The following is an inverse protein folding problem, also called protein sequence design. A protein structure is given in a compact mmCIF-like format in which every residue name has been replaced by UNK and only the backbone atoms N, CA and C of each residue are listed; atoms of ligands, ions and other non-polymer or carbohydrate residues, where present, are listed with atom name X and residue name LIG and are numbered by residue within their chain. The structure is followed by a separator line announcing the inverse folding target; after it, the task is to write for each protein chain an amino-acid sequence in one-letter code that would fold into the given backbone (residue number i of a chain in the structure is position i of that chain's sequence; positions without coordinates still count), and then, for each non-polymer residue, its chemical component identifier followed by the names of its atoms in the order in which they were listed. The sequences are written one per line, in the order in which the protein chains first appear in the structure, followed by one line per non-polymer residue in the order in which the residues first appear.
data_IF_065690643746
#
_entry.id   IF_065690643746
#
_cell.length_a   1.000
_cell.length_b   1.000
_cell.length_c   1.000
_cell.angle_alpha   90.00
_cell.angle_beta   90.00
_cell.angle_gamma   90.00
#
_symmetry.space_group_name_H-M   'P 1'
#
loop_
_entity.id
_entity.type
_entity.pdbx_description
1 polymer ?
#
# COMPACT_ATOMS: atom_id res chain seq x y z
N UNK A 1 15.70 116.06 -29.72
CA UNK A 1 14.43 115.21 -29.10
C UNK A 1 14.14 113.71 -29.64
N UNK A 2 14.42 112.97 -28.41
CA UNK A 2 14.22 111.58 -28.37
C UNK A 2 14.57 111.16 -27.08
N UNK A 3 13.67 110.36 -26.23
CA UNK A 3 13.95 109.95 -25.02
C UNK A 3 14.85 108.12 -25.39
N UNK A 4 15.92 107.91 -24.99
CA UNK A 4 16.09 106.98 -24.68
C UNK A 4 15.91 106.14 -23.46
N UNK A 5 15.41 104.88 -23.62
CA UNK A 5 15.01 104.16 -22.43
C UNK A 5 16.18 102.88 -22.26
N UNK A 6 16.17 102.94 -21.08
CA UNK A 6 17.61 101.52 -20.55
C UNK A 6 16.19 100.73 -20.25
N UNK A 7 16.68 99.50 -20.83
CA UNK A 7 16.60 98.05 -20.44
C UNK A 7 17.44 97.40 -19.22
N UNK A 8 16.78 96.72 -18.39
CA UNK A 8 17.82 96.88 -17.42
C UNK A 8 17.42 94.53 -17.43
N UNK A 9 18.64 94.12 -17.79
CA UNK A 9 18.83 92.79 -18.62
C UNK A 9 18.82 92.32 -16.91
N UNK A 10 17.69 90.75 -16.56
CA UNK A 10 17.86 90.16 -15.11
C UNK A 10 18.28 88.70 -15.22
N UNK A 11 18.74 88.77 -15.04
CA UNK A 11 19.47 87.31 -14.64
C UNK A 11 18.98 86.20 -13.90
N UNK A 12 18.53 84.89 -14.67
CA UNK A 12 18.11 83.80 -13.50
C UNK A 12 18.93 82.96 -13.78
N UNK A 13 19.07 82.50 -12.37
CA UNK A 13 20.10 81.19 -12.00
C UNK A 13 19.03 80.11 -12.29
N UNK A 14 19.02 79.21 -12.86
CA UNK A 14 18.69 78.32 -12.92
C UNK A 14 19.75 77.29 -11.92
N UNK A 15 18.86 77.01 -10.73
CA UNK A 15 18.93 76.07 -9.70
C UNK A 15 18.66 74.91 -10.49
N UNK A 16 19.31 73.55 -10.82
CA UNK A 16 19.31 72.54 -11.15
C UNK A 16 18.73 71.39 -10.14
N UNK A 17 17.60 70.88 -10.00
CA UNK A 17 17.02 70.03 -9.12
C UNK A 17 17.24 68.80 -9.42
N UNK A 18 18.69 68.00 -8.71
CA UNK A 18 18.75 66.49 -8.94
C UNK A 18 17.86 65.73 -8.46
N UNK A 19 17.19 65.07 -9.22
CA UNK A 19 16.14 64.12 -8.51
C UNK A 19 16.73 62.36 -8.52
N UNK A 20 17.44 61.93 -7.26
CA UNK A 20 17.47 60.37 -7.12
C UNK A 20 16.68 59.72 -7.16
N UNK A 21 16.23 58.82 -8.36
CA UNK A 21 15.36 57.74 -8.20
C UNK A 21 16.20 56.87 -7.55
N UNK A 22 15.60 56.61 -6.61
CA UNK A 22 16.01 55.23 -5.71
C UNK A 22 15.04 53.76 -6.26
N UNK A 23 15.91 52.94 -7.38
CA UNK A 23 15.39 51.91 -7.14
C UNK A 23 15.32 51.29 -6.07
N UNK A 24 14.17 50.62 -5.88
CA UNK A 24 14.12 50.02 -4.52
C UNK A 24 13.86 48.65 -5.25
N UNK A 25 15.32 47.41 -5.26
CA UNK A 25 14.69 46.24 -5.20
C UNK A 25 14.13 45.26 -4.28
N UNK A 26 12.85 45.50 -4.75
CA UNK A 26 12.41 44.37 -3.97
C UNK A 26 12.79 42.75 -4.38
N UNK A 27 13.45 42.97 -3.38
CA UNK A 27 13.99 41.14 -2.81
C UNK A 27 12.93 40.21 -2.66
N UNK A 28 12.55 39.91 -4.02
CA UNK A 28 11.23 38.50 -3.95
C UNK A 28 12.06 37.55 -2.85
N UNK A 29 11.59 37.38 -1.79
CA UNK A 29 11.98 36.23 -0.68
C UNK A 29 11.50 34.74 -1.56
N UNK A 30 12.70 34.15 -1.39
CA UNK A 30 11.82 32.76 -2.10
C UNK A 30 10.97 31.93 -1.66
N UNK A 31 10.11 31.91 -1.86
CA UNK A 31 8.64 30.39 -1.19
C UNK A 31 9.75 29.32 -0.78
N UNK A 32 9.20 29.06 0.54
CA UNK A 32 9.88 27.82 1.41
C UNK A 32 9.60 26.92 0.23
N UNK A 33 10.46 26.15 -0.15
CA UNK A 33 10.51 24.93 -1.09
C UNK A 33 9.81 23.96 0.18
N UNK A 34 8.50 23.15 -0.66
CA UNK A 34 7.44 22.14 0.67
C UNK A 34 8.81 21.26 0.58
N UNK A 35 8.62 20.74 2.11
CA UNK A 35 9.51 20.09 2.56
C UNK A 35 9.11 18.44 1.19
N UNK A 36 9.99 17.80 1.03
CA UNK A 36 10.39 16.50 0.06
C UNK A 36 9.81 15.38 0.80
N UNK A 37 8.53 15.14 0.23
CA UNK A 37 8.17 13.73 1.27
C UNK A 37 8.67 12.94 0.79
N UNK A 38 9.68 12.32 1.82
CA UNK A 38 10.29 11.20 1.99
C UNK A 38 9.62 10.08 1.10
N UNK A 39 9.74 9.53 -0.02
CA UNK A 39 8.73 8.25 0.12
C UNK A 39 9.64 6.79 0.49
N UNK A 40 9.29 6.28 1.60
CA UNK A 40 10.08 5.01 2.02
C UNK A 40 9.62 3.93 0.95
N UNK A 41 10.98 3.79 0.57
CA UNK A 41 10.88 2.37 -0.56
C UNK A 41 9.79 1.14 -0.30
N UNK A 42 9.56 0.78 -1.43
CA UNK A 42 8.47 -0.59 -1.38
C UNK A 42 9.75 -1.87 -0.69
N UNK A 43 8.84 -2.60 -0.45
CA UNK A 43 9.44 -4.23 -0.17
C UNK A 43 8.75 -4.91 -1.31
N UNK A 44 9.79 -5.75 -1.86
CA UNK A 44 8.85 -6.75 -2.99
C UNK A 44 9.39 -8.43 -2.46
N UNK A 45 9.04 -9.42 -1.97
CA UNK A 45 9.36 -10.99 -2.23
C UNK A 45 9.24 -11.58 -3.15
N UNK A 46 9.75 -11.74 -4.21
CA UNK A 46 9.39 -13.01 -5.56
C UNK A 46 9.79 -13.88 -5.43
N UNK A 47 10.89 -14.31 -3.73
CA UNK A 47 10.62 -15.89 -3.39
C UNK A 47 12.23 -16.44 -4.25
N UNK A 48 12.29 -15.90 -5.90
CA UNK A 48 13.37 -16.67 -6.21
C UNK A 48 14.90 -17.01 -6.11
N UNK A 49 15.31 -16.64 -5.09
CA UNK A 49 16.49 -16.48 -4.43
C UNK A 49 16.18 -17.60 -3.58
N UNK A 50 15.23 -18.60 -2.95
CA UNK A 50 15.09 -18.99 -1.69
C UNK A 50 15.16 -20.67 -2.00
N UNK A 51 15.57 -21.55 -1.47
CA UNK A 51 15.44 -22.99 -2.00
C UNK A 51 13.97 -23.27 -1.48
N UNK A 52 13.37 -24.04 -2.97
CA UNK A 52 12.26 -24.69 -2.55
C UNK A 52 12.10 -25.85 -1.55
N UNK A 53 10.98 -26.18 -1.04
CA UNK A 53 10.63 -27.08 0.04
C UNK A 53 10.50 -26.47 1.70
N UNK A 54 11.52 -25.19 1.37
CA UNK A 54 11.44 -24.77 3.29
C UNK A 54 10.61 -23.45 3.39
N UNK A 55 10.01 -22.37 4.72
CA UNK A 55 9.45 -21.71 4.39
C UNK A 55 10.90 -20.36 4.57
N UNK A 56 10.13 -18.95 3.78
CA UNK A 56 10.88 -18.10 3.78
C UNK A 56 11.72 -17.46 4.73
N UNK A 57 12.80 -17.21 5.34
CA UNK A 57 13.30 -16.74 6.37
C UNK A 57 12.76 -15.48 6.96
N UNK A 58 12.62 -15.10 8.07
CA UNK A 58 11.92 -13.91 8.45
C UNK A 58 10.78 -13.76 8.51
N UNK A 59 9.96 -14.96 7.86
CA UNK A 59 8.77 -14.40 8.09
C UNK A 59 7.92 -15.28 9.28
N UNK A 60 6.93 -14.30 9.71
CA UNK A 60 5.99 -15.00 10.93
C UNK A 60 5.01 -15.69 10.35
N UNK A 61 4.97 -17.01 10.92
CA UNK A 61 3.66 -17.96 10.39
C UNK A 61 2.61 -18.51 11.79
N UNK A 62 1.33 -17.96 11.48
CA UNK A 62 0.53 -17.90 12.02
C UNK A 62 -0.52 -18.64 11.92
N UNK A 63 -1.70 -18.66 12.64
CA UNK A 63 -3.58 -19.01 12.07
C UNK A 63 -4.21 -18.35 13.57
N UNK A 64 -4.97 -17.86 13.18
CA UNK A 64 -6.07 -17.60 13.19
C UNK A 64 -7.08 -18.73 13.85
N UNK A 65 -7.94 -19.14 14.59
CA UNK A 65 -9.41 -20.30 14.83
C UNK A 65 -8.68 -21.57 15.13
N UNK A 66 -9.29 -22.42 14.93
CA UNK A 66 -8.98 -24.06 15.28
C UNK A 66 -7.58 -24.85 13.95
N UNK A 67 -7.75 -25.87 14.17
CA UNK A 67 -6.84 -26.40 12.85
C UNK A 67 -5.39 -26.83 13.36
N UNK A 68 -4.51 -26.92 12.65
CA UNK A 68 -3.02 -26.95 12.30
C UNK A 68 -2.57 -25.50 11.97
N UNK A 69 -1.58 -25.00 12.63
CA UNK A 69 -0.91 -23.51 11.20
C UNK A 69 -0.48 -24.01 10.50
N UNK A 70 -0.73 -23.47 9.14
CA UNK A 70 -0.57 -23.43 8.11
C UNK A 70 1.25 -24.17 7.31
N UNK A 71 1.04 -24.83 6.58
CA UNK A 71 2.18 -25.00 6.31
C UNK A 71 2.97 -24.47 4.79
N UNK A 72 3.34 -23.47 5.14
CA UNK A 72 4.16 -22.17 4.06
C UNK A 72 5.51 -22.91 3.41
N UNK A 73 5.83 -23.51 1.84
CA UNK A 73 7.08 -23.37 1.41
C UNK A 73 7.78 -22.26 0.01
N UNK A 74 8.53 -22.57 -0.23
CA UNK A 74 8.72 -21.90 -1.63
C UNK A 74 8.49 -23.30 -2.17
N UNK A 75 8.30 -22.98 -3.07
CA UNK A 75 7.85 -24.13 -4.41
C UNK A 75 8.10 -23.57 -6.20
N UNK A 76 8.59 -24.55 -6.89
CA UNK A 76 8.60 -24.06 -7.79
C UNK A 76 7.68 -23.78 -8.55
N UNK A 77 7.68 -22.82 -9.95
CA UNK A 77 6.09 -22.49 -10.35
C UNK A 77 7.12 -21.56 -11.54
N UNK A 78 6.97 -22.58 -12.97
CA UNK A 78 7.78 -21.67 -13.70
C UNK A 78 6.50 -20.87 -14.42
N UNK A 79 5.19 -20.41 -14.04
CA UNK A 79 4.24 -20.02 -14.99
C UNK A 79 3.98 -18.83 -14.05
N UNK A 80 5.22 -18.53 -13.02
CA UNK A 80 4.85 -17.15 -11.97
C UNK A 80 5.17 -16.11 -12.40
N UNK A 81 4.24 -14.86 -12.31
CA UNK A 81 4.65 -13.52 -12.75
C UNK A 81 6.12 -13.14 -12.35
N UNK A 82 6.50 -13.32 -11.62
CA UNK A 82 7.94 -13.62 -11.24
C UNK A 82 9.06 -14.81 -11.07
N UNK A 83 9.16 -15.69 -12.35
CA UNK A 83 9.42 -16.99 -11.75
C UNK A 83 11.03 -16.71 -11.74
N UNK A 84 12.13 -18.28 -10.91
CA UNK A 84 10.97 -19.48 -11.39
C UNK A 84 10.68 -19.99 -9.62
N UNK A 85 10.36 -19.22 -8.40
CA UNK A 85 9.87 -19.96 -7.49
C UNK A 85 8.99 -18.99 -7.01
N UNK A 86 7.77 -19.35 -5.83
CA UNK A 86 6.46 -18.84 -5.48
C UNK A 86 6.72 -18.96 -3.88
N UNK A 87 5.66 -18.33 -3.04
CA UNK A 87 5.80 -18.87 -1.94
C UNK A 87 4.57 -19.76 -1.72
N UNK A 88 4.21 -20.98 -1.30
CA UNK A 88 2.64 -21.73 -1.34
C UNK A 88 2.56 -21.91 -0.22
N UNK A 89 0.79 -21.78 0.17
CA UNK A 89 0.29 -22.97 1.65
C UNK A 89 -0.13 -24.13 0.75
N UNK A 90 0.66 -25.11 1.45
CA UNK A 90 0.14 -26.54 0.94
C UNK A 90 -0.15 -27.29 2.11
N UNK A 91 -0.92 -26.85 2.99
CA UNK A 91 -1.39 -27.61 4.07
C UNK A 91 -2.99 -27.76 3.49
N UNK A 92 -3.76 -29.15 3.91
CA UNK A 92 -4.97 -29.29 3.23
C UNK A 92 -5.67 -29.46 4.35
N UNK A 93 -5.56 -29.08 6.13
CA UNK A 93 -6.55 -29.17 6.71
C UNK A 93 -7.55 -28.51 6.42
N UNK A 94 -9.01 -29.21 7.04
CA UNK A 94 -9.96 -28.99 6.54
C UNK A 94 -11.01 -28.22 7.66
N UNK A 95 -10.39 -27.63 8.83
CA UNK A 95 -10.88 -27.02 10.34
C UNK A 95 -11.80 -25.97 9.21
N UNK A 96 -12.65 -25.40 9.10
CA UNK A 96 -13.48 -24.50 8.45
C UNK A 96 -13.09 -23.22 9.23
N UNK A 97 -12.99 -22.94 10.57
CA UNK A 97 -12.11 -21.57 11.29
C UNK A 97 -10.94 -21.54 11.46
N UNK A 98 -10.49 -21.61 10.24
CA UNK A 98 -8.96 -21.72 10.40
C UNK A 98 -8.80 -20.94 9.33
N UNK A 99 -7.56 -20.17 9.66
CA UNK A 99 -6.80 -19.20 8.97
C UNK A 99 -5.43 -18.89 8.69
N UNK A 100 -4.83 -19.60 8.08
CA UNK A 100 -3.58 -19.80 8.13
C UNK A 100 -2.50 -18.15 7.36
N UNK A 101 -1.81 -17.42 8.14
CA UNK A 101 -0.90 -16.58 7.90
C UNK A 101 0.43 -16.30 7.55
N UNK A 102 1.16 -16.01 6.75
CA UNK A 102 2.24 -15.46 6.87
C UNK A 102 2.47 -14.10 6.41
N UNK A 103 2.55 -13.32 7.89
CA UNK A 103 3.32 -12.18 7.69
C UNK A 103 4.78 -11.49 7.36
N UNK A 104 5.30 -10.97 6.35
CA UNK A 104 6.34 -10.47 6.04
C UNK A 104 7.15 -9.98 7.19
N UNK A 105 8.78 -10.00 6.50
CA UNK A 105 9.60 -9.03 7.67
C UNK A 105 9.72 -7.65 7.19
N UNK A 106 8.73 -7.15 7.13
CA UNK A 106 8.71 -5.46 6.52
C UNK A 106 8.50 -4.37 7.74
N UNK A 107 9.24 -3.35 7.64
CA UNK A 107 8.84 -2.25 8.61
C UNK A 107 7.38 -2.44 8.55
N UNK A 108 6.99 -2.23 9.89
CA UNK A 108 5.05 -2.15 10.40
C UNK A 108 5.28 -0.72 10.03
N UNK A 109 3.91 -0.21 9.60
CA UNK A 109 3.89 0.98 8.97
C UNK A 109 1.94 1.66 9.04
N UNK A 110 2.05 2.48 8.94
CA UNK A 110 0.12 2.54 9.42
C UNK A 110 -0.41 2.80 8.20
N UNK A 111 -0.18 3.60 7.09
CA UNK A 111 -0.73 3.80 5.76
C UNK A 111 0.06 3.49 4.82
N UNK A 112 -0.36 3.41 2.88
CA UNK A 112 0.58 2.53 2.67
C UNK A 112 -0.66 1.40 1.68
N UNK A 113 0.39 0.41 0.82
CA UNK A 113 -0.48 -0.44 0.44
C UNK A 113 0.17 -1.82 0.44
N UNK A 114 -0.64 -2.98 0.31
CA UNK A 114 -0.11 -4.34 0.34
C UNK A 114 -0.59 -5.01 -0.78
N UNK A 115 0.41 -5.50 -1.39
CA UNK A 115 -0.47 -6.17 -2.89
C UNK A 115 0.15 -7.65 -2.79
N UNK A 116 -0.41 -8.83 -3.62
CA UNK A 116 0.47 -9.64 -3.43
C UNK A 116 -0.07 -10.49 -5.33
N UNK A 117 0.88 -10.92 -6.24
CA UNK A 117 0.46 -12.00 -7.38
C UNK A 117 -0.30 -13.20 -6.55
N UNK A 118 -1.23 -13.69 -6.64
CA UNK A 118 -1.86 -14.94 -6.13
C UNK A 118 -2.86 -15.72 -7.05
N UNK A 119 -2.56 -16.94 -6.94
CA UNK A 119 -3.24 -18.38 -7.71
C UNK A 119 -3.79 -19.01 -6.46
N UNK A 120 -5.13 -19.05 -6.94
CA UNK A 120 -6.03 -20.16 -5.80
C UNK A 120 -5.76 -21.24 -6.79
N UNK A 121 -5.35 -22.29 -6.38
CA UNK A 121 -5.20 -23.55 -7.06
C UNK A 121 -6.06 -24.27 -6.99
N UNK A 122 -6.60 -25.12 -5.52
CA UNK A 122 -7.53 -26.01 -4.69
C UNK A 122 -7.64 -25.38 -3.85
N UNK A 123 -8.71 -25.95 -3.30
CA UNK A 123 -9.42 -26.55 -1.88
C UNK A 123 -10.59 -27.11 -2.08
N UNK A 124 -11.49 -27.36 -1.11
CA UNK A 124 -12.65 -28.11 -0.98
C UNK A 124 -13.68 -27.86 0.11
N UNK A 125 -13.06 -27.01 1.09
CA UNK A 125 -13.80 -26.41 2.08
C UNK A 125 -13.49 -24.11 1.78
N UNK A 126 -12.68 -24.26 1.11
CA UNK A 126 -12.24 -22.83 0.73
C UNK A 126 -11.32 -23.11 -0.43
N UNK A 127 -11.50 -21.51 -1.10
CA UNK A 127 -10.03 -21.67 -2.29
C UNK A 127 -9.88 -20.08 -2.40
N UNK A 128 -9.15 -20.02 -1.40
CA UNK A 128 -8.95 -18.51 -0.89
C UNK A 128 -7.65 -17.85 -1.36
N UNK A 129 -7.43 -16.58 -2.07
CA UNK A 129 -6.12 -16.12 -1.20
C UNK A 129 -5.95 -14.79 -0.87
N UNK A 130 -5.44 -14.31 0.22
CA UNK A 130 -5.59 -12.65 1.13
C UNK A 130 -4.48 -12.29 1.31
N UNK A 131 -4.78 -10.68 1.48
CA UNK A 131 -3.79 -10.43 1.98
C UNK A 131 -3.77 -9.57 3.09
N UNK A 132 -2.89 -9.23 4.30
CA UNK A 132 -2.95 -8.62 5.67
C UNK A 132 -2.55 -7.75 5.56
N UNK A 133 -3.12 -6.89 6.59
CA UNK A 133 -2.54 -5.47 6.50
C UNK A 133 -2.51 -4.89 8.11
N UNK A 134 -1.67 -3.62 9.00
CA UNK A 134 -1.84 -3.57 9.50
C UNK A 134 -1.60 -5.37 10.83
N UNK A 135 -0.97 -6.04 10.36
CA UNK A 135 -1.03 -7.05 11.40
C UNK A 135 -0.21 -6.87 11.98
N UNK A 136 -0.79 -6.92 13.82
CA UNK A 136 -0.26 -7.16 14.63
C UNK A 136 0.28 -8.57 15.47
N UNK A 137 -0.59 -9.36 15.08
CA UNK A 137 -0.56 -10.74 15.74
C UNK A 137 -1.79 -11.63 15.13
N UNK A 138 -1.42 -12.89 15.17
CA UNK A 138 -2.10 -13.84 14.40
C UNK A 138 -3.75 -14.11 14.15
N UNK A 139 -3.95 -13.11 15.35
CA UNK A 139 -5.68 -12.65 16.01
C UNK A 139 -6.30 -11.22 16.31
N UNK A 140 -4.98 -10.42 15.85
CA UNK A 140 -5.17 -9.01 15.20
C UNK A 140 -4.55 -8.26 13.94
N UNK A 141 -5.59 -8.19 12.90
CA UNK A 141 -5.32 -7.58 11.32
C UNK A 141 -6.13 -7.34 11.04
N UNK A 142 -6.34 -6.94 9.96
CA UNK A 142 -7.37 -6.49 8.43
C UNK A 142 -6.72 -7.46 7.93
N UNK A 143 -7.89 -7.88 6.70
CA UNK A 143 -7.78 -9.15 5.52
C UNK A 143 -8.54 -8.33 4.52
N UNK A 144 -8.35 -8.31 3.32
CA UNK A 144 -9.21 -8.50 2.27
C UNK A 144 -8.59 -10.34 1.26
N UNK A 145 -9.56 -10.86 0.60
CA UNK A 145 -9.37 -11.99 0.72
C UNK A 145 -10.41 -12.10 -0.93
N UNK A 146 -9.95 -13.11 -2.08
CA UNK A 146 -10.94 -13.30 -3.20
C UNK A 146 -10.72 -14.90 -2.83
N UNK A 147 -11.97 -15.24 -3.18
CA UNK A 147 -12.38 -16.54 -3.07
C UNK A 147 -13.30 -17.33 -4.47
N UNK A 148 -12.33 -18.64 -4.81
CA UNK A 148 -13.31 -18.84 -6.09
C UNK A 148 -13.44 -19.92 -6.42
N UNK A 149 -14.44 -20.27 -4.87
CA UNK A 149 -15.00 -21.30 -4.81
C UNK A 149 -17.00 -20.16 -4.50
N UNK A 150 -16.43 -18.91 -3.81
CA UNK A 150 -17.74 -18.13 -3.32
C UNK A 150 -17.99 -17.29 -4.71
N UNK A 151 -16.76 -16.98 -5.70
CA UNK A 151 -16.78 -15.79 -6.71
C UNK A 151 -17.18 -14.51 -6.24
N UNK A 152 -16.27 -14.31 -4.99
CA UNK A 152 -16.09 -12.69 -4.75
C UNK A 152 -14.86 -12.44 -3.58
N UNK A 153 -14.87 -11.17 -3.67
CA UNK A 153 -13.93 -10.16 -2.89
C UNK A 153 -14.45 -9.87 -1.78
N UNK A 154 -13.96 -10.18 -0.24
CA UNK A 154 -14.53 -9.58 0.73
C UNK A 154 -13.55 -8.95 1.70
N UNK A 155 -13.63 -7.61 2.33
CA UNK A 155 -13.00 -7.36 3.64
C UNK A 155 -13.28 -7.46 4.65
N UNK A 156 -12.31 -7.93 5.62
CA UNK A 156 -13.02 -7.66 7.14
C UNK A 156 -11.46 -7.14 7.87
N UNK A 157 -11.71 -7.31 9.31
CA UNK A 157 -10.72 -7.49 10.48
C UNK A 157 -11.22 -8.61 11.29
N UNK A 158 -9.97 -9.03 11.50
CA UNK A 158 -9.60 -10.20 12.85
C UNK A 158 -9.37 -9.43 14.39
N UNK A 159 -10.20 -9.35 15.12
CA UNK A 159 -9.92 -8.98 16.75
C UNK A 159 -10.22 -10.10 17.58
N UNK A 160 -9.02 -9.98 18.36
CA UNK A 160 -9.04 -11.26 18.99
C UNK A 160 -9.45 -12.32 19.07
N UNK A 161 -9.06 -13.08 17.71
CA UNK A 161 -9.31 -14.51 16.99
C UNK A 161 -11.14 -14.09 16.45
N UNK A 162 -11.41 -13.25 16.47
CA UNK A 162 -12.71 -13.48 15.75
C UNK A 162 -12.75 -12.20 14.54
N UNK A 163 -13.28 -12.90 13.51
CA UNK A 163 -13.22 -12.02 11.89
C UNK A 163 -14.65 -11.68 11.24
N UNK A 164 -14.48 -10.40 11.41
CA UNK A 164 -15.94 -9.45 11.17
C UNK A 164 -15.79 -9.11 9.81
N UNK A 165 -16.54 -9.33 8.72
CA UNK A 165 -16.91 -8.88 7.95
C UNK A 165 -17.18 -7.03 7.17
N UNK A 166 -16.68 -6.71 6.46
CA UNK A 166 -17.09 -5.17 6.47
C UNK A 166 -17.43 -4.80 4.87
N UNK A 167 -16.91 -5.64 4.43
CA UNK A 167 -17.45 -5.17 2.88
C UNK A 167 -17.41 -6.63 2.20
N UNK A 168 -17.91 -6.37 1.13
CA UNK A 168 -18.31 -7.92 -0.07
C UNK A 168 -18.22 -7.13 -1.70
N UNK A 169 -17.52 -7.42 -2.08
CA UNK A 169 -18.30 -7.37 -3.70
C UNK A 169 -18.24 -8.84 -4.63
N UNK A 170 -19.20 -9.24 -5.39
CA UNK A 170 -19.64 -10.64 -6.05
C UNK A 170 -19.36 -10.19 -7.75
N UNK A 171 -18.39 -11.07 -7.94
CA UNK A 171 -17.77 -11.42 -9.05
C UNK A 171 -16.96 -12.17 -9.58
N UNK A 172 -16.77 -12.54 -10.08
CA UNK A 172 -15.70 -13.95 -10.92
C UNK A 172 -14.06 -13.85 -10.20
N UNK A 173 -13.82 -15.26 -9.71
CA UNK A 173 -12.34 -15.49 -8.90
C UNK A 173 -12.19 -16.83 -9.86
N UNK A 174 -11.51 -16.74 -11.06
CA UNK A 174 -10.77 -17.47 -11.53
C UNK A 174 -9.91 -18.39 -10.94
N UNK A 175 -10.32 -20.06 -10.98
CA UNK A 175 -9.43 -20.84 -10.28
C UNK A 175 -8.01 -21.29 -10.69
N UNK A 176 -7.00 -21.46 -11.10
CA UNK A 176 -5.81 -21.83 -11.35
C UNK A 176 -5.09 -20.54 -12.43
N UNK A 177 -5.52 -19.36 -12.02
CA UNK A 177 -4.69 -18.03 -13.08
C UNK A 177 -4.47 -17.45 -11.82
N UNK A 178 -3.80 -16.65 -12.38
CA UNK A 178 -2.81 -15.78 -11.64
C UNK A 178 -3.45 -14.33 -11.63
N UNK A 179 -3.70 -14.09 -10.60
CA UNK A 179 -4.35 -12.29 -10.00
C UNK A 179 -3.91 -11.55 -9.34
N UNK A 180 -4.35 -10.51 -9.23
CA UNK A 180 -3.70 -9.11 -8.13
C UNK A 180 -4.80 -9.22 -7.60
N UNK A 181 -4.32 -8.92 -6.02
CA UNK A 181 -5.25 -8.89 -4.81
C UNK A 181 -4.32 -7.37 -4.49
N UNK A 182 -4.54 -6.01 -4.06
CA UNK A 182 -4.07 -5.36 -3.72
C UNK A 182 -5.21 -3.97 -2.77
N UNK A 183 -4.91 -4.01 -1.53
CA UNK A 183 -5.43 -3.05 -0.61
C UNK A 183 -4.21 -2.01 -0.54
N UNK A 184 -5.03 -0.71 -0.88
CA UNK A 184 -3.92 0.70 -0.63
C UNK A 184 -4.82 1.44 0.98
N UNK A 185 -4.45 2.26 1.59
CA UNK A 185 -4.90 2.88 3.06
C UNK A 185 -4.20 3.39 3.69
N UNK A 186 -4.95 4.45 4.44
CA UNK A 186 -5.09 5.36 4.97
C UNK A 186 -5.71 6.28 5.80
N UNK A 187 -4.96 6.35 6.95
CA UNK A 187 -6.48 6.76 8.39
C UNK A 187 -6.96 4.96 8.40
N UNK A 188 -8.46 5.70 8.17
CA UNK A 188 -9.53 4.71 8.48
C UNK A 188 -9.89 4.35 7.13
N UNK A 189 -9.45 4.74 5.95
CA UNK A 189 -9.97 4.27 4.44
C UNK A 189 -8.84 3.51 3.74
N UNK A 190 -9.80 2.21 3.55
CA UNK A 190 -9.32 1.38 2.98
C UNK A 190 -10.02 0.91 1.26
N UNK A 191 -9.08 0.82 0.52
CA UNK A 191 -9.59 0.66 -1.22
C UNK A 191 -9.17 -1.09 -1.54
N UNK A 192 -9.88 -1.95 -2.03
CA UNK A 192 -9.46 -2.78 -2.34
C UNK A 192 -9.70 -3.02 -3.86
N UNK A 193 -8.53 -3.40 -4.59
CA UNK A 193 -8.48 -3.65 -6.09
C UNK A 193 -8.26 -5.06 -6.10
N UNK A 194 -9.22 -5.36 -7.30
CA UNK A 194 -8.96 -7.08 -7.63
C UNK A 194 -8.63 -6.94 -9.35
N UNK A 195 -7.73 -7.33 -9.87
CA UNK A 195 -7.24 -7.47 -11.16
C UNK A 195 -7.22 -5.95 -11.51
N UNK A 196 -6.68 -5.42 -10.74
CA UNK A 196 -6.51 -3.45 -11.08
C UNK A 196 -7.63 -2.58 -11.33
N UNK A 197 -8.37 -3.30 -10.88
CA UNK A 197 -10.53 -3.05 -10.63
C UNK A 197 -10.47 -2.36 -9.31
N UNK A 198 -10.78 -0.75 -9.19
CA UNK A 198 -11.35 -1.17 -7.61
C UNK A 198 -13.08 -1.48 -7.33
N UNK A 199 -13.05 -2.65 -6.26
CA UNK A 199 -14.33 -3.52 -6.10
C UNK A 199 -14.52 -3.22 -4.38
N UNK A 200 -13.90 -2.79 -3.76
CA UNK A 200 -14.12 -2.23 -2.50
C UNK A 200 -13.78 -0.91 -2.18
N UNK A 201 -14.81 -0.04 -1.36
CA UNK A 201 -14.18 1.21 -0.81
C UNK A 201 -14.83 1.02 1.16
N UNK A 202 -13.66 1.60 1.58
CA UNK A 202 -14.64 1.21 3.21
C UNK A 202 -13.92 2.04 3.95
N UNK A 203 -14.22 2.52 5.11
CA UNK A 203 -14.41 2.84 6.33
C UNK A 203 -14.02 2.12 7.41
N UNK A 204 -13.07 1.93 8.51
CA UNK A 204 -13.06 1.04 9.72
C UNK A 204 -11.84 1.83 10.45
N UNK A 205 -12.00 1.86 11.49
CA UNK A 205 -11.20 2.90 12.42
C UNK A 205 -10.48 1.54 13.61
N UNK A 206 -10.62 0.21 13.68
CA UNK A 206 -10.34 -0.77 14.82
C UNK A 206 -8.94 -1.06 14.92
N UNK A 207 -8.71 -0.36 13.55
CA UNK A 207 -6.45 -0.91 13.89
C UNK A 207 -6.30 0.75 13.20
N UNK A 208 -5.82 1.41 13.74
CA UNK A 208 -4.82 2.42 13.48
C UNK A 208 -3.61 2.71 13.69
N UNK A 209 -2.80 1.81 14.87
CA UNK A 209 -1.33 1.86 15.11
C UNK A 209 -1.30 0.90 13.79
N UNK A 210 0.45 1.19 13.29
CA UNK A 210 1.34 0.42 12.58
C UNK A 210 1.16 -1.32 12.95
N UNK A 211 1.58 -2.11 11.54
CA UNK A 211 1.55 -3.38 11.60
C UNK A 211 2.23 -3.78 10.09
N UNK A 212 2.55 -4.86 10.32
CA UNK A 212 3.17 -5.73 8.84
C UNK A 212 2.00 -5.98 7.77
N UNK A 213 2.77 -6.07 7.24
CA UNK A 213 2.19 -6.73 5.54
C UNK A 213 1.93 -8.14 5.48
N UNK A 214 1.15 -8.71 4.63
CA UNK A 214 1.14 -10.57 4.08
C UNK A 214 0.35 -11.00 3.53
N UNK A 215 0.36 -12.33 4.14
CA UNK A 215 -0.92 -13.26 2.82
C UNK A 215 -1.14 -13.89 3.80
N UNK A 216 -2.37 -14.72 3.34
CA UNK A 216 -3.52 -15.01 4.27
C UNK A 216 -4.64 -16.38 3.09
N UNK A 217 -4.23 -17.24 4.04
CA UNK A 217 -6.08 -18.58 3.15
C UNK A 217 -6.85 -19.08 4.51
N UNK A 218 -7.80 -20.20 3.72
CA UNK A 218 -8.75 -20.67 4.38
C UNK A 218 -8.40 -22.09 4.58
N UNK A 219 -9.03 -22.54 5.29
CA UNK A 219 -9.30 -24.00 5.78
C UNK A 219 -7.79 -24.52 4.51
N UNK A 220 -8.58 -25.31 3.99
CA UNK A 220 -7.68 -26.73 2.88
C UNK A 220 -7.10 -25.49 1.34
N UNK A 221 -6.97 -24.63 1.55
CA UNK A 221 -6.83 -23.31 0.43
C UNK A 221 -5.12 -24.17 0.08
N UNK A 222 -5.12 -24.82 -1.10
CA UNK A 222 -3.92 -24.77 -1.69
C UNK A 222 -3.70 -23.36 -2.55
N UNK A 223 -2.61 -22.54 -2.53
CA UNK A 223 -2.23 -21.07 -3.23
C UNK A 223 -1.15 -21.03 -3.50
N UNK A 224 -1.14 -20.09 -3.93
CA UNK A 224 0.72 -20.12 -4.81
C UNK A 224 0.41 -17.96 -4.37
N UNK A 225 1.56 -17.42 -3.86
CA UNK A 225 1.82 -16.26 -3.64
C UNK A 225 3.01 -15.96 -4.64
N UNK A 226 3.09 -14.80 -5.29
CA UNK A 226 4.56 -14.09 -5.79
C UNK A 226 3.85 -12.76 -5.37
N UNK A 227 5.12 -11.95 -5.65
CA UNK A 227 5.78 -10.43 -6.06
C UNK A 227 4.73 -10.05 -4.61
N UNK A 228 4.94 -10.55 -3.21
CA UNK A 228 4.09 -9.95 -2.33
C UNK A 228 4.89 -8.23 -2.10
N UNK A 229 3.96 -7.40 -2.01
CA UNK A 229 4.78 -5.64 -2.53
C UNK A 229 4.40 -5.33 -0.81
N UNK A 230 4.96 -4.66 -0.06
CA UNK A 230 4.75 -3.80 1.16
C UNK A 230 5.37 -2.53 0.47
N UNK A 231 4.11 -1.26 0.52
CA UNK A 231 4.36 0.05 0.19
C UNK A 231 4.24 1.05 1.14
N UNK A 232 5.13 1.29 1.78
CA UNK A 232 4.49 2.07 3.23
C UNK A 232 4.71 3.63 2.80
N UNK A 233 3.69 4.31 2.45
CA UNK A 233 3.01 5.75 2.92
C UNK A 233 3.57 6.69 3.90
N UNK A 234 4.82 7.79 3.25
CA UNK A 234 5.21 9.03 4.07
C UNK A 234 4.25 9.79 4.71
N UNK A 235 4.49 10.46 5.99
CA UNK A 235 3.33 11.39 6.48
C UNK A 235 3.37 12.26 5.65
#
# INVERSE_FOLDING_TARGET
MVKGTRFAATVWSAVALSTVLGVSRHRHAAEPTPPHRQTVPAVIWHFDSLAPGRPPAGFVFGRTGGGRVGRWIVQSAPDAPSPPNVLAQVDSDRTDYRFPVAAAPSPAFTDGSVSVRCKPVSGRVDRACGVVFRYQDENNYYLSRANALEDNVRFYYVKNGRRIQLANWTGKVTSGVWHELRVDFRADHAEVYWDGTKRIDVHDHTFSGPGNGGVWTKADSYTLFDDLTARPRGP
#
